data_IF_595435018256
#
_entry.id   IF_595435018256
#
_cell.length_a   1.000
_cell.length_b   1.000
_cell.length_c   1.000
_cell.angle_alpha   90.00
_cell.angle_beta   90.00
_cell.angle_gamma   90.00
#
_symmetry.space_group_name_H-M   'P 1'
#
loop_
_entity.id
_entity.type
_entity.pdbx_description
1 polymer ?
#
# COMPACT_ATOMS: atom_id res chain seq x y z
N UNK A 1 48.23 17.91 17.79
CA UNK A 1 47.11 18.31 17.34
C UNK A 1 45.98 17.82 18.12
N UNK A 2 45.40 19.04 18.84
CA UNK A 2 44.13 18.76 19.63
C UNK A 2 42.66 19.22 18.59
N UNK A 3 41.85 18.20 18.98
CA UNK A 3 40.90 18.15 18.02
C UNK A 3 39.83 18.37 19.11
N UNK A 4 39.41 19.66 18.64
CA UNK A 4 38.15 20.31 19.54
C UNK A 4 36.63 20.13 19.62
N UNK A 5 36.42 18.75 19.96
CA UNK A 5 34.90 18.17 19.81
C UNK A 5 33.69 19.51 20.14
N UNK A 6 33.59 20.12 19.04
CA UNK A 6 32.25 21.34 19.22
C UNK A 6 31.06 20.98 19.71
N UNK A 7 30.85 20.08 20.70
CA UNK A 7 29.64 20.35 21.53
C UNK A 7 28.45 21.23 21.47
N UNK A 8 27.58 20.97 20.14
CA UNK A 8 26.59 22.22 19.60
C UNK A 8 25.26 22.16 20.80
N UNK A 9 25.80 22.69 22.15
CA UNK A 9 24.53 22.99 23.08
C UNK A 9 23.33 23.19 21.90
N UNK A 10 22.14 21.88 21.91
CA UNK A 10 20.75 22.84 21.55
C UNK A 10 20.41 23.36 22.27
N UNK A 11 19.85 24.83 21.77
CA UNK A 11 19.01 25.20 22.77
C UNK A 11 17.85 25.55 22.61
N UNK A 12 17.34 26.08 23.97
CA UNK A 12 15.95 25.64 24.25
C UNK A 12 15.06 25.42 23.01
N UNK A 13 13.91 24.68 23.54
CA UNK A 13 12.79 24.47 22.81
C UNK A 13 12.00 25.99 22.57
N UNK A 14 12.61 26.12 21.32
CA UNK A 14 11.31 27.35 20.68
C UNK A 14 10.26 27.31 21.27
N UNK A 15 9.11 27.76 22.03
CA UNK A 15 7.81 27.36 22.55
C UNK A 15 7.23 27.45 21.33
N UNK A 16 6.38 25.89 21.32
CA UNK A 16 5.34 25.94 19.93
C UNK A 16 4.00 27.01 19.86
N UNK A 17 3.79 27.06 18.83
CA UNK A 17 3.15 28.26 18.13
C UNK A 17 1.71 27.76 19.06
N UNK A 18 1.24 29.35 19.46
CA UNK A 18 -0.09 28.66 20.22
C UNK A 18 -1.43 28.93 18.80
N UNK A 19 -1.49 28.43 19.65
CA UNK A 19 -2.90 28.13 18.16
C UNK A 19 -4.68 28.32 19.27
N UNK A 20 -4.90 29.18 18.76
CA UNK A 20 -6.26 29.23 19.21
C UNK A 20 -7.08 28.01 19.47
N UNK A 21 -7.29 27.24 20.82
CA UNK A 21 -8.43 26.01 19.91
C UNK A 21 -9.65 26.27 19.63
N UNK A 22 -10.19 27.35 19.78
CA UNK A 22 -11.34 27.94 19.54
C UNK A 22 -11.26 27.84 18.07
N UNK A 23 -10.44 28.82 17.58
CA UNK A 23 -10.33 28.75 15.78
C UNK A 23 -10.11 27.46 15.18
N UNK A 24 -8.98 27.15 15.96
CA UNK A 24 -9.45 25.54 15.31
C UNK A 24 -10.13 24.90 14.93
N UNK A 25 -11.36 24.33 16.01
CA UNK A 25 -12.40 24.03 16.39
C UNK A 25 -13.39 24.26 15.18
N UNK A 26 -13.71 25.48 14.80
CA UNK A 26 -14.05 26.14 14.14
C UNK A 26 -13.99 26.16 12.75
N UNK A 27 -12.39 25.96 12.65
CA UNK A 27 -12.15 25.30 11.31
C UNK A 27 -12.40 24.02 10.94
N UNK A 28 -12.36 23.10 11.76
CA UNK A 28 -12.30 22.01 11.61
C UNK A 28 -13.60 21.52 11.32
N UNK A 29 -14.48 22.02 11.61
CA UNK A 29 -16.02 22.24 11.99
C UNK A 29 -16.36 22.59 10.49
N UNK A 30 -15.89 23.83 10.13
CA UNK A 30 -16.12 23.75 8.26
C UNK A 30 -15.81 23.26 7.59
N UNK A 31 -14.67 22.66 7.25
CA UNK A 31 -13.94 21.75 6.93
C UNK A 31 -14.50 20.48 6.54
N UNK A 32 -15.41 19.95 8.33
CA UNK A 32 -16.16 19.20 8.04
C UNK A 32 -16.89 18.84 7.28
N UNK A 33 -17.96 20.51 7.01
CA UNK A 33 -19.40 20.79 6.60
C UNK A 33 -18.79 20.85 4.69
N UNK A 34 -17.48 21.67 4.60
CA UNK A 34 -17.31 21.51 3.41
C UNK A 34 -17.08 20.28 2.65
N UNK A 35 -16.34 19.01 3.25
CA UNK A 35 -16.27 17.70 2.85
C UNK A 35 -17.28 16.31 2.72
N UNK A 36 -18.13 17.09 3.42
CA UNK A 36 -19.63 16.00 3.79
C UNK A 36 -20.03 15.82 2.52
N UNK A 37 -20.22 16.34 1.21
CA UNK A 37 -20.91 16.28 0.18
C UNK A 37 -19.27 14.93 -0.56
N UNK A 38 -18.27 15.15 -0.84
CA UNK A 38 -17.62 14.20 -0.93
C UNK A 38 -16.92 13.17 -0.14
N UNK A 39 -17.36 12.73 0.52
CA UNK A 39 -17.34 11.95 1.64
C UNK A 39 -18.97 10.89 1.41
N UNK A 40 -19.68 11.67 1.42
CA UNK A 40 -20.70 10.69 1.21
C UNK A 40 -20.42 10.20 -0.42
N UNK A 41 -19.94 10.80 -1.32
CA UNK A 41 -19.93 10.36 -3.18
C UNK A 41 -19.13 9.08 -2.26
N UNK A 42 -17.97 9.28 -2.23
CA UNK A 42 -16.86 7.92 -1.39
C UNK A 42 -17.42 7.38 -0.90
N UNK A 43 -18.08 7.21 0.02
CA UNK A 43 -18.82 5.65 0.55
C UNK A 43 -20.01 5.16 -0.06
N UNK A 44 -20.34 6.23 -1.28
CA UNK A 44 -21.28 5.48 -1.92
C UNK A 44 -20.56 4.77 -3.25
N UNK A 45 -20.13 5.20 -3.89
CA UNK A 45 -18.94 4.75 -5.09
C UNK A 45 -17.89 4.02 -4.52
N UNK A 46 -17.22 3.21 -5.98
CA UNK A 46 -16.31 2.36 -6.21
C UNK A 46 -15.10 3.24 -6.80
N UNK A 47 -13.59 3.13 -6.87
CA UNK A 47 -13.11 2.97 -8.30
C UNK A 47 -12.36 1.70 -8.29
N UNK A 48 -12.01 1.71 -9.64
CA UNK A 48 -11.36 0.15 -10.09
C UNK A 48 -9.67 -0.18 -9.44
N UNK A 49 -9.15 0.95 -8.62
CA UNK A 49 -8.11 0.55 -7.83
C UNK A 49 -8.91 -0.03 -6.25
N UNK A 50 -10.07 0.86 -5.92
CA UNK A 50 -10.41 0.16 -4.91
C UNK A 50 -10.76 -1.36 -4.64
N UNK A 51 -11.44 -1.51 -6.27
CA UNK A 51 -11.99 -3.27 -6.95
C UNK A 51 -10.48 -4.00 -6.98
N UNK A 52 -9.33 -3.68 -7.59
CA UNK A 52 -8.19 -4.43 -6.99
C UNK A 52 -8.14 -5.08 -6.08
N UNK A 53 -7.89 -3.14 -4.85
CA UNK A 53 -7.19 -3.88 -3.57
C UNK A 53 -7.91 -4.47 -2.75
N UNK A 54 -9.56 -4.99 -2.83
CA UNK A 54 -9.95 -6.06 -2.53
C UNK A 54 -9.73 -7.35 -3.28
N UNK A 55 -9.94 -7.25 -4.29
CA UNK A 55 -9.14 -8.70 -4.93
C UNK A 55 -7.85 -9.34 -4.34
N UNK A 56 -6.81 -8.08 -4.06
CA UNK A 56 -5.61 -8.30 -3.72
C UNK A 56 -6.34 -9.01 -1.99
N UNK A 57 -6.77 -8.54 -1.60
CA UNK A 57 -6.87 -8.66 0.15
C UNK A 57 -7.48 -10.28 0.00
N UNK A 58 -8.44 -10.22 -0.92
CA UNK A 58 -9.05 -11.71 -0.93
C UNK A 58 -7.89 -12.70 -1.68
N UNK A 59 -6.78 -12.55 -1.57
CA UNK A 59 -5.19 -13.50 -2.32
C UNK A 59 -5.67 -13.48 -3.62
N UNK A 60 -6.01 -12.43 -4.68
CA UNK A 60 -5.81 -12.48 -6.35
C UNK A 60 -4.01 -11.36 -5.83
N UNK A 61 -3.07 -12.76 -6.59
CA UNK A 61 -1.50 -11.99 -6.41
C UNK A 61 -1.18 -12.54 -7.91
N UNK A 62 0.17 -11.83 -8.18
CA UNK A 62 1.13 -12.76 -8.85
C UNK A 62 0.72 -11.80 -10.38
N UNK A 63 1.06 -12.12 -11.66
CA UNK A 63 0.73 -11.84 -12.91
C UNK A 63 1.51 -12.94 -13.59
N UNK A 64 0.71 -13.02 -15.03
CA UNK A 64 0.75 -13.77 -16.19
C UNK A 64 2.30 -14.05 -16.62
N UNK A 65 2.70 -14.73 -17.72
CA UNK A 65 4.19 -14.73 -18.76
C UNK A 65 4.28 -13.30 -18.87
N UNK A 66 3.44 -12.54 -19.64
CA UNK A 66 3.23 -11.27 -19.93
C UNK A 66 3.81 -10.17 -18.77
N UNK A 67 3.50 -10.32 -17.81
CA UNK A 67 3.35 -9.71 -16.34
C UNK A 67 2.52 -9.00 -16.26
N UNK A 68 1.36 -8.94 -17.19
CA UNK A 68 -0.12 -8.75 -16.84
C UNK A 68 -0.88 -9.07 -15.32
N UNK A 69 -0.85 -7.90 -14.30
CA UNK A 69 -1.44 -8.56 -13.29
C UNK A 69 -2.76 -9.56 -13.08
N UNK A 70 -2.73 -10.30 -12.52
CA UNK A 70 -4.05 -11.62 -12.40
C UNK A 70 -5.07 -11.00 -12.22
N UNK A 71 -5.20 -9.86 -11.25
CA UNK A 71 -6.49 -8.47 -11.14
C UNK A 71 -6.80 -8.00 -12.22
N UNK A 72 -6.04 -7.77 -12.96
CA UNK A 72 -6.37 -6.82 -14.23
C UNK A 72 -7.39 -7.66 -15.08
N UNK A 73 -7.06 -9.12 -15.31
CA UNK A 73 -7.92 -9.50 -16.18
C UNK A 73 -9.33 -10.01 -15.57
N UNK A 74 -9.68 -9.99 -14.26
CA UNK A 74 -10.42 -10.11 -13.65
C UNK A 74 -11.40 -8.93 -13.98
N UNK A 75 -10.63 -7.35 -13.93
CA UNK A 75 -11.23 -6.20 -14.05
C UNK A 75 -11.49 -5.68 -15.83
N UNK A 76 -10.58 -6.39 -16.55
CA UNK A 76 -10.83 -6.64 -17.86
C UNK A 76 -12.08 -7.48 -18.26
N UNK A 77 -12.06 -8.09 -18.07
CA UNK A 77 -13.47 -9.34 -18.33
C UNK A 77 -14.39 -8.74 -18.11
N UNK A 78 -14.37 -8.52 -16.70
CA UNK A 78 -15.83 -7.83 -15.99
C UNK A 78 -16.02 -6.35 -16.75
N UNK A 79 -15.09 -5.83 -17.19
CA UNK A 79 -15.62 -4.48 -18.13
C UNK A 79 -16.17 -4.48 -19.13
N UNK A 80 -15.67 -6.01 -20.02
CA UNK A 80 -16.36 -6.16 -21.53
C UNK A 80 -17.39 -6.65 -21.54
N UNK A 81 -17.40 -7.92 -20.41
CA UNK A 81 -18.97 -8.09 -20.35
C UNK A 81 -20.10 -7.52 -19.01
N UNK A 82 -19.98 -6.59 -18.57
CA UNK A 82 -21.06 -6.39 -17.28
C UNK A 82 -20.95 -4.43 -17.32
N UNK A 83 -19.57 -4.28 -17.63
CA UNK A 83 -19.47 -2.36 -17.29
C UNK A 83 -18.57 -2.54 -15.80
N UNK A 84 -18.46 -1.71 -15.76
CA UNK A 84 -17.64 -0.97 -14.13
C UNK A 84 -18.59 -0.62 -13.34
N UNK A 85 -19.97 0.37 -13.67
CA UNK A 85 -21.27 0.76 -13.01
C UNK A 85 -21.29 -0.07 -11.83
N UNK A 86 -21.18 -0.84 -11.76
CA UNK A 86 -21.52 -1.62 -10.03
C UNK A 86 -20.30 -2.33 -9.25
N UNK A 87 -18.94 -2.16 -10.10
CA UNK A 87 -17.98 -2.60 -8.90
C UNK A 87 -17.63 -3.75 -10.11
N UNK A 88 -16.22 -4.16 -9.36
CA UNK A 88 -16.43 -5.50 -10.13
C UNK A 88 -15.70 -6.68 -9.01
N UNK A 89 -15.82 -6.62 -8.06
CA UNK A 89 -15.77 -7.35 -6.66
C UNK A 89 -17.05 -8.51 -6.83
N UNK A 90 -18.24 -8.01 -6.78
CA UNK A 90 -19.69 -8.10 -7.10
C UNK A 90 -19.74 -9.71 -7.80
N UNK A 91 -19.55 -9.45 -9.81
CA UNK A 91 -19.25 -9.93 -10.42
C UNK A 91 -18.38 -11.24 -10.21
N UNK A 92 -17.48 -11.34 -10.01
CA UNK A 92 -16.10 -12.04 -9.72
C UNK A 92 -16.46 -12.79 -8.39
N UNK A 93 -17.20 -12.56 -7.36
CA UNK A 93 -17.48 -13.37 -6.32
C UNK A 93 -19.09 -14.39 -6.65
N UNK A 94 -19.75 -13.57 -7.34
CA UNK A 94 -20.65 -14.44 -7.95
C UNK A 94 -20.55 -15.61 -9.03
N UNK A 95 -19.62 -15.35 -9.85
CA UNK A 95 -18.96 -16.24 -10.48
C UNK A 95 -18.36 -17.44 -9.72
N UNK A 96 -17.07 -17.32 -8.55
CA UNK A 96 -17.03 -18.03 -7.33
C UNK A 96 -18.15 -18.97 -6.95
N UNK A 97 -19.02 -18.27 -6.34
CA UNK A 97 -20.31 -18.68 -6.12
C UNK A 97 -21.23 -19.53 -6.96
N UNK A 98 -21.05 -19.47 -8.16
CA UNK A 98 -21.49 -20.19 -9.08
C UNK A 98 -20.76 -21.65 -9.38
N UNK A 99 -19.23 -21.80 -8.77
CA UNK A 99 -18.64 -22.80 -8.70
C UNK A 99 -17.75 -22.72 -10.23
N UNK A 100 -17.61 -21.85 -10.94
CA UNK A 100 -17.17 -21.22 -12.11
C UNK A 100 -15.35 -21.62 -12.01
N UNK A 101 -14.70 -21.69 -10.73
CA UNK A 101 -13.83 -21.73 -10.18
C UNK A 101 -13.57 -22.23 -8.55
N UNK A 102 -12.53 -23.34 -8.06
CA UNK A 102 -12.43 -23.11 -7.05
C UNK A 102 -12.08 -22.27 -6.27
N UNK A 103 -11.50 -21.18 -6.82
CA UNK A 103 -10.80 -20.39 -6.13
C UNK A 103 -10.51 -19.19 -6.93
N UNK A 104 -9.87 -17.91 -6.21
CA UNK A 104 -9.68 -16.54 -7.00
C UNK A 104 -8.73 -16.84 -8.23
N UNK A 105 -7.80 -17.54 -7.85
CA UNK A 105 -6.66 -17.15 -8.47
C UNK A 105 -7.08 -18.05 -10.13
N UNK A 106 -7.69 -19.40 -9.92
CA UNK A 106 -8.06 -20.29 -10.77
C UNK A 106 -8.94 -19.20 -11.67
N UNK A 107 -9.94 -18.93 -10.95
CA UNK A 107 -11.02 -17.75 -11.90
C UNK A 107 -10.49 -16.91 -12.44
N UNK A 108 -9.29 -15.91 -11.89
CA UNK A 108 -8.35 -15.16 -13.00
C UNK A 108 -7.57 -16.28 -13.94
N UNK A 109 -7.17 -17.02 -14.06
CA UNK A 109 -6.63 -17.98 -14.68
C UNK A 109 -7.30 -18.06 -15.58
N UNK A 110 -9.10 -18.74 -15.80
CA UNK A 110 -9.56 -18.89 -16.71
C UNK A 110 -10.32 -17.64 -17.63
N UNK A 111 -10.47 -16.59 -16.78
CA UNK A 111 -10.90 -15.02 -17.12
C UNK A 111 -10.00 -14.93 -18.31
N UNK A 112 -8.76 -14.55 -17.73
CA UNK A 112 -7.46 -14.68 -18.81
C UNK A 112 -7.71 -15.50 -20.23
N UNK A 113 -7.82 -16.78 -19.56
CA UNK A 113 -8.40 -17.34 -21.01
C UNK A 113 -9.84 -17.42 -21.57
N UNK A 114 -10.68 -16.24 -21.63
CA UNK A 114 -11.53 -16.29 -22.41
C UNK A 114 -12.93 -17.46 -21.77
N UNK A 115 -12.71 -18.86 -20.81
CA UNK A 115 -13.49 -19.68 -20.75
C UNK A 115 -14.48 -19.42 -19.67
N UNK A 116 -14.67 -18.39 -19.07
CA UNK A 116 -15.67 -17.73 -18.14
C UNK A 116 -16.35 -16.42 -18.83
N UNK A 117 -17.59 -16.36 -18.25
CA UNK A 117 -18.84 -14.99 -18.37
C UNK A 117 -18.76 -14.71 -16.88
N UNK A 118 -18.82 -13.73 -16.67
CA UNK A 118 -19.34 -12.56 -15.36
C UNK A 118 -20.84 -12.27 -16.22
N UNK A 119 -21.16 -11.74 -14.76
CA UNK A 119 -22.42 -11.36 -14.73
C UNK A 119 -22.98 -10.48 -13.69
N UNK A 120 -23.86 -9.78 -13.57
CA UNK A 120 -24.04 -8.87 -12.34
C UNK A 120 -24.97 -10.16 -11.66
N UNK A 121 -24.87 -10.09 -10.14
CA UNK A 121 -25.94 -10.68 -9.25
C UNK A 121 -26.87 -9.68 -9.28
N UNK A 122 -28.42 -10.40 -8.57
CA UNK A 122 -29.27 -9.81 -8.50
C UNK A 122 -29.56 -10.61 -7.09
N UNK A 123 -31.04 -9.32 -6.10
CA UNK A 123 -31.58 -9.97 -5.22
C UNK A 123 -30.84 -10.80 -4.20
N UNK A 124 -30.91 -12.46 -3.90
CA UNK A 124 -30.24 -13.22 -2.73
C UNK A 124 -28.74 -13.38 -3.84
N UNK A 125 -28.55 -13.41 -4.68
CA UNK A 125 -27.26 -13.64 -5.03
C UNK A 125 -26.11 -12.24 -5.20
N UNK A 126 -26.32 -11.48 -5.29
CA UNK A 126 -26.41 -10.45 -4.59
C UNK A 126 -25.78 -10.02 -3.87
N UNK A 127 -26.41 -10.51 -2.36
CA UNK A 127 -26.12 -10.86 -1.11
C UNK A 127 -25.46 -11.69 -0.71
N UNK A 128 -25.00 -13.00 -1.33
CA UNK A 128 -24.31 -14.19 -1.38
C UNK A 128 -23.13 -13.78 -1.83
N UNK A 129 -22.97 -13.57 -2.90
CA UNK A 129 -21.40 -12.93 -3.22
C UNK A 129 -21.26 -11.60 -2.15
N UNK A 130 -21.38 -10.61 -2.08
CA UNK A 130 -20.93 -10.18 -0.88
C UNK A 130 -20.87 -10.41 0.19
N UNK A 131 -21.56 -11.22 1.02
CA UNK A 131 -21.24 -12.13 1.94
C UNK A 131 -19.78 -12.89 1.50
N UNK A 132 -19.69 -13.60 0.32
CA UNK A 132 -18.60 -13.83 -0.15
C UNK A 132 -17.17 -13.14 0.15
N UNK A 133 -17.07 -12.52 -0.58
CA UNK A 133 -16.19 -11.30 -0.72
C UNK A 133 -15.92 -10.93 0.80
N UNK A 134 -16.74 -10.60 1.64
CA UNK A 134 -16.22 -9.87 2.90
C UNK A 134 -15.55 -11.21 3.41
N UNK A 135 -15.70 -12.35 3.42
CA UNK A 135 -15.27 -13.72 4.02
C UNK A 135 -13.49 -13.63 3.64
N UNK A 136 -13.50 -13.19 2.53
CA UNK A 136 -12.40 -13.54 1.67
C UNK A 136 -11.34 -12.99 1.45
N UNK A 137 -11.81 -11.65 2.08
CA UNK A 137 -11.00 -10.52 2.29
C UNK A 137 -10.44 -10.75 4.00
N UNK A 138 -10.70 -11.85 4.95
CA UNK A 138 -10.44 -11.82 6.24
C UNK A 138 -9.07 -12.17 6.34
N UNK A 139 -8.44 -12.99 5.52
CA UNK A 139 -7.11 -13.73 5.88
C UNK A 139 -6.16 -12.38 5.54
N UNK A 140 -6.87 -12.01 4.06
CA UNK A 140 -5.88 -10.56 3.85
C UNK A 140 -5.41 -9.89 5.09
N UNK A 141 -7.02 -8.88 5.75
CA UNK A 141 -6.78 -8.47 6.93
C UNK A 141 -6.03 -8.18 7.74
N UNK A 142 -6.18 -9.71 8.25
CA UNK A 142 -5.38 -10.35 9.55
C UNK A 142 -4.16 -10.72 9.25
N UNK A 143 -3.79 -10.49 7.84
CA UNK A 143 -2.24 -10.47 7.33
C UNK A 143 -1.60 -9.35 7.58
N UNK A 144 -2.10 -8.10 7.24
CA UNK A 144 -2.16 -6.90 7.61
C UNK A 144 -1.87 -6.57 9.26
N UNK A 145 -3.06 -6.90 10.01
CA UNK A 145 -3.18 -6.71 11.28
C UNK A 145 -1.68 -7.66 12.00
N UNK A 146 -1.36 -8.79 11.44
CA UNK A 146 0.15 -9.75 11.84
C UNK A 146 0.92 -8.88 11.57
N UNK A 147 1.15 -8.28 10.82
CA UNK A 147 2.33 -7.43 9.63
C UNK A 147 2.44 -6.11 11.15
N UNK A 148 1.51 -5.70 11.40
CA UNK A 148 1.51 -4.21 11.90
C UNK A 148 1.94 -4.87 13.86
N UNK A 149 1.59 -5.94 13.92
CA UNK A 149 2.09 -6.43 15.53
C UNK A 149 3.16 -7.18 16.08
N UNK A 150 3.91 -7.58 14.15
CA UNK A 150 5.27 -7.42 13.92
C UNK A 150 5.87 -6.65 14.52
N UNK A 151 6.05 -5.76 13.67
CA UNK A 151 6.51 -4.12 13.70
C UNK A 151 6.30 -3.58 14.97
N UNK A 152 5.80 -3.72 15.39
CA UNK A 152 5.68 -3.67 17.01
C UNK A 152 6.27 -4.13 17.74
N UNK A 153 6.41 -4.93 17.77
CA UNK A 153 7.30 -6.40 18.52
C UNK A 153 8.63 -6.16 17.90
N UNK A 154 8.77 -5.51 17.23
CA UNK A 154 10.59 -4.86 16.12
C UNK A 154 10.88 -3.62 16.86
N UNK A 155 10.00 -2.69 16.97
CA UNK A 155 10.30 -1.47 17.59
C UNK A 155 10.45 -1.80 19.32
N UNK A 156 9.52 -2.30 19.82
CA UNK A 156 9.55 -3.20 21.27
C UNK A 156 11.07 -3.32 21.56
N UNK A 157 11.21 -4.76 20.67
CA UNK A 157 12.72 -5.69 20.75
C UNK A 157 14.42 -4.55 20.25
N UNK A 158 14.05 -3.70 18.96
CA UNK A 158 15.28 -3.30 18.92
C UNK A 158 15.41 -1.51 19.79
N UNK A 159 14.28 -1.04 20.06
CA UNK A 159 13.82 0.38 20.51
C UNK A 159 13.65 1.48 19.27
N UNK A 160 13.19 2.55 19.25
CA UNK A 160 13.14 4.00 19.03
C UNK A 160 14.16 4.27 18.85
N UNK A 161 14.61 5.34 17.69
CA UNK A 161 16.10 5.88 18.15
C UNK A 161 15.65 7.25 18.66
N UNK A 162 16.73 7.01 19.74
CA UNK A 162 16.28 8.02 20.94
C UNK A 162 16.60 9.39 20.47
N UNK A 163 17.54 9.93 19.59
CA UNK A 163 17.13 11.34 19.16
C UNK A 163 16.36 11.78 18.08
N UNK A 164 16.10 12.93 18.27
CA UNK A 164 14.82 13.83 17.49
C UNK A 164 15.12 14.85 16.97
N UNK A 165 14.66 15.70 15.44
CA UNK A 165 14.35 14.78 14.90
C UNK A 165 14.79 13.54 13.99
N UNK A 166 13.95 12.67 13.63
CA UNK A 166 14.49 11.58 13.14
C UNK A 166 14.81 11.98 11.63
N UNK A 167 16.09 11.41 11.22
CA UNK A 167 16.41 11.52 9.77
C UNK A 167 15.61 10.91 9.05
N UNK A 168 15.02 11.03 8.09
CA UNK A 168 14.20 11.08 6.56
C UNK A 168 15.28 11.08 5.27
N UNK A 169 15.41 9.73 4.94
CA UNK A 169 16.31 9.73 3.41
C UNK A 169 15.53 9.04 3.13
N UNK A 170 15.40 9.03 1.31
CA UNK A 170 14.62 8.95 0.05
C UNK A 170 15.77 8.20 -0.62
N UNK A 171 15.51 7.37 -0.70
CA UNK A 171 16.14 6.00 -1.69
C UNK A 171 14.89 5.70 -2.77
N UNK A 172 15.47 6.04 -3.69
CA UNK A 172 15.00 5.76 -5.23
C UNK A 172 15.20 5.89 -6.60
N UNK A 173 15.85 4.86 -6.74
CA UNK A 173 17.20 4.62 -8.20
C UNK A 173 16.17 4.44 -9.35
N UNK A 174 15.25 3.47 -8.69
CA UNK A 174 14.97 3.18 -10.25
C UNK A 174 14.85 1.53 -10.06
N UNK A 175 16.26 1.02 -9.53
CA UNK A 175 16.39 -0.29 -9.60
C UNK A 175 16.28 -0.65 -8.10
N UNK A 176 15.55 -1.89 -7.84
CA UNK A 176 15.25 -2.19 -5.97
C UNK A 176 16.79 -3.03 -6.12
N UNK A 177 17.40 -3.40 -6.40
CA UNK A 177 18.68 -4.05 -5.92
C UNK A 177 19.64 -3.06 -6.04
N UNK A 178 19.79 -1.84 -6.54
CA UNK A 178 20.89 -0.62 -6.13
C UNK A 178 20.01 0.09 -4.99
N UNK A 179 18.63 -0.32 -4.74
CA UNK A 179 17.74 0.77 -3.46
C UNK A 179 18.76 -0.13 -2.39
N UNK A 180 18.52 -1.19 -2.28
CA UNK A 180 18.59 -1.77 -1.13
C UNK A 180 20.20 -1.84 -0.25
N UNK A 181 21.18 -2.21 -1.34
CA UNK A 181 22.65 -1.41 -0.61
C UNK A 181 22.74 -0.03 -0.30
N UNK A 182 22.18 0.81 -1.29
CA UNK A 182 21.88 2.22 -0.59
C UNK A 182 21.48 2.58 0.24
N UNK A 183 19.93 2.03 0.75
CA UNK A 183 18.61 1.99 2.05
C UNK A 183 19.70 1.48 3.38
N UNK A 184 20.29 0.34 3.17
CA UNK A 184 21.40 -0.10 4.48
C UNK A 184 22.90 0.76 4.73
N UNK A 185 22.90 1.31 3.90
CA UNK A 185 24.24 1.93 4.20
C UNK A 185 23.92 3.63 4.73
N UNK A 186 22.48 4.26 4.08
CA UNK A 186 21.90 5.03 4.73
C UNK A 186 21.45 5.10 6.06
N UNK A 187 21.35 3.87 6.25
CA UNK A 187 20.63 3.39 8.11
C UNK A 187 21.64 2.86 8.68
N UNK A 188 23.11 3.15 8.05
CA UNK A 188 24.36 2.97 9.20
C UNK A 188 24.99 4.20 9.54
N UNK A 189 24.33 5.31 8.32
CA UNK A 189 25.37 6.50 8.43
C UNK A 189 24.05 7.35 9.41
N UNK A 190 22.93 6.42 9.92
CA UNK A 190 21.95 7.53 11.19
C UNK A 190 21.15 7.78 10.34
N UNK A 191 20.41 7.16 9.48
CA UNK A 191 19.02 7.35 8.78
C UNK A 191 17.96 6.51 9.26
N UNK A 192 16.80 7.16 10.22
CA UNK A 192 15.75 6.48 10.85
C UNK A 192 14.60 6.17 9.97
N UNK A 193 14.33 6.65 9.06
CA UNK A 193 13.27 6.06 8.09
C UNK A 193 13.93 6.34 6.67
N UNK A 194 13.75 5.31 5.69
CA UNK A 194 13.82 5.31 4.42
C UNK A 194 12.45 5.31 3.70
N UNK A 195 12.45 6.51 2.88
CA UNK A 195 11.34 6.43 1.70
C UNK A 195 11.81 5.62 0.80
N UNK A 196 10.95 4.53 0.17
CA UNK A 196 11.01 4.17 -1.21
C UNK A 196 10.23 4.70 -2.04
N UNK A 197 10.78 5.97 -2.66
CA UNK A 197 9.63 6.59 -3.54
C UNK A 197 8.67 5.81 -4.76
N UNK A 198 7.53 6.09 -5.17
CA UNK A 198 7.06 5.65 -6.30
C UNK A 198 7.62 6.15 -7.55
N UNK A 199 7.70 5.79 -8.58
CA UNK A 199 8.47 6.15 -9.82
C UNK A 199 7.03 7.14 -10.62
N UNK A 200 7.52 8.66 -11.40
CA UNK A 200 6.52 9.21 -11.73
C UNK A 200 5.92 8.91 -12.50
N UNK A 201 6.02 7.89 -13.35
CA UNK A 201 5.39 7.44 -14.43
C UNK A 201 4.22 6.59 -13.60
N UNK A 202 4.19 5.58 -12.63
CA UNK A 202 3.12 5.09 -11.71
C UNK A 202 2.44 5.61 -11.80
N UNK A 203 2.06 7.14 -11.24
CA UNK A 203 1.22 7.93 -10.71
C UNK A 203 -0.03 7.84 -11.82
N UNK A 204 0.36 7.51 -13.37
CA UNK A 204 -0.56 7.47 -14.43
C UNK A 204 -1.11 6.23 -14.39
N UNK A 205 -0.78 5.03 -13.93
CA UNK A 205 -1.13 3.86 -14.00
C UNK A 205 -2.10 3.70 -12.91
N UNK A 206 -3.10 3.15 -13.69
CA UNK A 206 -4.35 2.35 -12.51
C UNK A 206 -4.22 1.72 -11.97
N UNK A 207 -3.37 0.64 -12.03
CA UNK A 207 -2.68 -0.74 -11.51
C UNK A 207 -1.49 -0.72 -10.91
N UNK A 208 -1.35 -1.66 -10.17
CA UNK A 208 0.12 -2.17 -9.40
C UNK A 208 0.69 -3.03 -9.97
N UNK A 209 1.92 -2.53 -10.83
CA UNK A 209 2.66 -3.73 -11.40
C UNK A 209 3.16 -4.98 -9.98
N UNK A 210 3.56 -5.71 -11.30
CA UNK A 210 4.35 -7.03 -9.97
C UNK A 210 5.42 -7.23 -10.61
N UNK A 211 5.92 -8.12 -9.35
CA UNK A 211 7.81 -8.71 -9.05
C UNK A 211 8.33 -7.24 -9.06
N UNK A 212 9.96 -7.53 -8.60
CA UNK A 212 11.27 -6.72 -8.40
C UNK A 212 11.24 -6.23 -10.05
N UNK A 213 11.62 -5.15 -9.68
CA UNK A 213 11.58 -3.99 -11.28
C UNK A 213 13.14 -3.36 -10.95
N UNK A 214 13.65 -3.19 -11.84
CA UNK A 214 15.22 -3.04 -12.40
C UNK A 214 15.01 -1.29 -13.13
N UNK A 215 13.80 -0.71 -13.24
CA UNK A 215 13.86 0.22 -14.34
C UNK A 215 12.70 1.29 -13.54
N UNK A 216 12.80 2.41 -13.61
CA UNK A 216 11.55 3.20 -12.81
C UNK A 216 11.82 4.66 -13.11
N UNK A 217 10.68 5.28 -13.75
CA UNK A 217 10.53 6.72 -14.41
C UNK A 217 10.32 7.33 -12.84
N UNK A 218 11.95 8.08 -12.76
CA UNK A 218 11.94 9.23 -11.26
C UNK A 218 11.35 8.53 -10.33
N UNK A 219 11.99 7.19 -9.90
CA UNK A 219 12.25 6.86 -8.58
C UNK A 219 11.78 5.43 -8.85
N UNK A 220 11.36 4.37 -7.68
CA UNK A 220 11.42 3.09 -7.64
C UNK A 220 9.86 2.58 -7.88
N UNK A 221 9.72 1.86 -8.29
CA UNK A 221 7.93 1.52 -8.33
C UNK A 221 7.49 0.76 -7.07
N UNK A 222 6.61 1.07 -6.53
CA UNK A 222 5.64 0.72 -5.48
C UNK A 222 5.10 -0.80 -5.60
N UNK A 223 5.99 -1.66 -6.07
CA UNK A 223 5.69 -3.33 -6.34
C UNK A 223 5.34 -3.72 -4.74
N UNK A 224 4.50 -5.35 -4.50
CA UNK A 224 4.34 -5.65 -3.32
C UNK A 224 6.25 -6.70 -3.20
N UNK A 225 6.80 -6.78 -4.22
CA UNK A 225 8.06 -7.76 -4.35
C UNK A 225 9.18 -6.76 -3.70
N UNK A 226 8.92 -5.28 -4.25
CA UNK A 226 9.68 -4.34 -3.99
C UNK A 226 9.83 -3.64 -2.48
N UNK A 227 8.64 -4.11 -2.07
CA UNK A 227 8.18 -3.64 -0.70
C UNK A 227 9.01 -4.34 0.23
N UNK A 228 8.32 -5.97 0.04
CA UNK A 228 8.95 -6.96 0.46
C UNK A 228 10.71 -7.27 0.62
N UNK A 229 11.28 -7.04 -0.48
CA UNK A 229 12.63 -7.20 -0.69
C UNK A 229 13.09 -6.11 -0.04
N UNK A 230 12.83 -4.98 -0.19
CA UNK A 230 13.26 -3.63 0.99
C UNK A 230 13.38 -3.71 2.37
N UNK A 231 12.11 -4.10 2.96
CA UNK A 231 11.47 -4.51 4.52
C UNK A 231 12.24 -5.98 4.63
N UNK A 232 12.84 -6.60 3.90
CA UNK A 232 13.63 -7.66 4.58
C UNK A 232 15.48 -7.19 4.87
N UNK A 233 15.71 -6.54 4.07
CA UNK A 233 17.00 -5.65 4.01
C UNK A 233 17.04 -4.77 5.00
N UNK A 234 15.92 -4.19 5.66
CA UNK A 234 15.91 -3.07 6.69
C UNK A 234 15.27 -3.57 8.03
N UNK A 235 15.11 -4.98 7.80
CA UNK A 235 14.84 -5.42 9.20
C UNK A 235 16.54 -6.22 9.28
N UNK A 236 16.94 -6.57 8.25
CA UNK A 236 18.43 -7.09 8.90
C UNK A 236 19.24 -6.32 9.01
N UNK A 237 19.47 -4.66 9.00
CA UNK A 237 20.09 -3.95 9.37
C UNK A 237 19.91 -3.16 10.87
N UNK A 238 18.43 -3.11 11.01
CA UNK A 238 17.74 -2.92 12.29
C UNK A 238 18.54 -3.96 13.22
N UNK A 239 18.31 -4.97 12.79
CA UNK A 239 18.78 -5.94 14.10
C UNK A 239 20.40 -6.04 14.20
N UNK A 240 21.58 -5.65 13.23
CA UNK A 240 22.77 -4.97 13.56
C UNK A 240 23.08 -3.62 14.34
N UNK A 241 22.01 -3.02 13.86
CA UNK A 241 22.63 -1.60 14.90
C UNK A 241 21.20 -1.43 16.08
N UNK A 242 20.69 -2.26 16.10
CA UNK A 242 20.04 -2.34 17.76
C UNK A 242 18.74 -1.62 17.81
N UNK A 243 18.34 -1.13 16.47
CA UNK A 243 17.19 -0.10 16.23
C UNK A 243 16.26 0.08 15.30
N UNK A 244 14.80 -0.01 15.38
CA UNK A 244 14.05 -0.05 14.08
C UNK A 244 13.98 1.06 13.21
N UNK A 245 14.42 1.08 11.65
CA UNK A 245 14.50 1.51 10.41
C UNK A 245 13.48 1.12 9.80
N UNK A 246 12.69 2.49 10.19
CA UNK A 246 11.06 2.61 9.31
C UNK A 246 10.96 2.52 7.97
N UNK A 247 10.41 2.08 7.22
CA UNK A 247 10.23 2.17 5.62
C UNK A 247 8.60 2.50 5.47
N UNK A 248 8.85 3.91 4.61
CA UNK A 248 8.12 4.41 3.86
C UNK A 248 7.59 4.19 2.70
N UNK A 249 6.54 4.33 2.46
CA UNK A 249 5.79 4.71 1.16
C UNK A 249 5.26 5.58 0.43
N UNK A 250 5.38 6.21 -0.33
CA UNK A 250 4.63 7.76 -0.77
C UNK A 250 3.24 6.73 -1.89
N UNK A 251 1.68 6.64 -1.16
CA UNK A 251 1.17 6.00 -1.95
C UNK A 251 0.05 7.46 -2.57
N UNK A 252 0.18 7.37 -4.06
CA UNK A 252 -0.71 8.43 -4.52
C UNK A 252 -0.92 8.42 -6.02
N UNK A 253 -1.76 9.03 -6.78
CA UNK A 253 -2.75 8.87 -8.20
C UNK A 253 -3.27 7.58 -8.13
N UNK A 254 -3.65 7.43 -9.37
CA UNK A 254 -5.32 6.39 -9.56
C UNK A 254 -4.93 4.69 -8.64
N UNK A 255 -3.52 4.38 -8.88
CA UNK A 255 -3.40 3.48 -8.02
C UNK A 255 -3.13 3.03 -6.16
N UNK A 256 -3.74 4.35 -5.67
CA UNK A 256 -3.09 4.97 -4.58
C UNK A 256 -4.10 3.31 -3.50
N UNK A 257 -4.94 3.53 -3.59
CA UNK A 257 -5.64 1.87 -2.76
C UNK A 257 -5.34 0.87 -2.88
N UNK A 258 -4.72 0.28 -4.32
CA UNK A 258 -3.86 -0.92 -4.32
C UNK A 258 -2.63 -1.09 -3.80
N UNK A 259 -1.59 0.01 -3.94
CA UNK A 259 -0.59 0.62 -3.46
C UNK A 259 -0.79 0.31 -1.40
N UNK A 260 -1.67 1.06 -1.05
CA UNK A 260 -2.04 0.93 -0.11
C UNK A 260 -1.92 0.08 0.79
N UNK A 261 -3.00 -1.15 0.53
CA UNK A 261 -2.91 -2.65 0.45
C UNK A 261 -1.63 -3.15 0.74
N UNK A 262 -0.92 -3.35 -0.62
CA UNK A 262 0.27 -3.95 -0.73
C UNK A 262 1.31 -3.46 0.34
N UNK A 263 1.55 -2.62 0.69
CA UNK A 263 1.95 -2.01 1.97
C UNK A 263 2.09 -2.64 2.91
N UNK A 264 0.79 -2.27 3.36
CA UNK A 264 0.60 -3.10 4.76
C UNK A 264 0.39 -4.10 5.23
N UNK A 265 0.39 -5.52 3.65
CA UNK A 265 0.96 -6.43 3.67
C UNK A 265 2.43 -6.77 4.15
N UNK A 266 3.15 -5.90 3.93
CA UNK A 266 4.82 -5.64 3.61
C UNK A 266 5.37 -4.86 5.06
N UNK A 267 4.55 -4.77 5.74
CA UNK A 267 4.76 -3.94 7.03
C UNK A 267 5.42 -2.21 6.81
N UNK A 268 5.19 -1.58 5.51
CA UNK A 268 5.13 -0.28 5.32
C UNK A 268 4.37 1.01 6.00
N UNK A 269 4.89 1.62 6.56
CA UNK A 269 4.34 3.00 6.98
C UNK A 269 3.60 3.73 5.53
N UNK A 270 2.44 3.79 5.20
CA UNK A 270 1.69 4.21 3.86
C UNK A 270 1.66 5.98 4.22
N UNK A 271 2.49 7.26 4.01
CA UNK A 271 1.80 8.01 3.93
C UNK A 271 1.09 8.38 2.40
N UNK A 272 -0.20 8.88 2.87
CA UNK A 272 -1.18 8.95 1.44
C UNK A 272 -0.96 10.77 1.20
N UNK A 273 -0.63 10.88 0.31
CA UNK A 273 -0.75 12.35 -0.65
C UNK A 273 -1.96 12.59 -1.18
N UNK A 274 -2.75 13.31 -0.52
CA UNK A 274 -4.16 13.75 -1.14
C UNK A 274 -3.95 15.34 -1.90
#
# INVERSE_FOLDING_TARGET
MSTVTRTRRISATKPKLELDPIVIRKARSLARKAGAPVVKLARTHTTVSVERAVLRLAGCSGADHEGVPWVNHLVSAVRDEVGLEYGVTTPVFDALRRGEAPDLMTLAQKSAAGSISFRLPTGRNLSAARKLAMRSVKPGMARIDKSRATRDRMIKRHGDPAQRPWIYLIVATGDIFEDIPQAQTAAREGADIIAVIRSTGQSLLDYVPEGATREGYAGTYATQENFRLMRAALDDVSKELGRYIRLVNYASGLCMPEIAVLAGLERLVVRLEV
#
